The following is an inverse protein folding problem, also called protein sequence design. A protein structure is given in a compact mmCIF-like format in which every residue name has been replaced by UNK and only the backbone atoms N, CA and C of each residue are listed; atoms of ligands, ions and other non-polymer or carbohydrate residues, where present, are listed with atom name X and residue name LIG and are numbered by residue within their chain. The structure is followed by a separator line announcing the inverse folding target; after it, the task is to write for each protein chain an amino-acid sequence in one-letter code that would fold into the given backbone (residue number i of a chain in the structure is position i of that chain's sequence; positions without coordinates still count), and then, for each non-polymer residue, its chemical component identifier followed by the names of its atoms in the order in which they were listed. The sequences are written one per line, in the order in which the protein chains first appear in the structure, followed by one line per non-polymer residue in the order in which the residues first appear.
data_IF_099959864730
#
_entry.id   IF_099959864730
#
_cell.length_a   1.000
_cell.length_b   1.000
_cell.length_c   1.000
_cell.angle_alpha   90.00
_cell.angle_beta   90.00
_cell.angle_gamma   90.00
#
_symmetry.space_group_name_H-M   'P 1'
#
loop_
_entity.id
_entity.type
_entity.pdbx_description
1 polymer ?
#
# COMPACT_ATOMS: atom_id res chain seq x y z
N UNK A 1 -19.85 -32.32 -21.95
CA UNK A 1 -19.42 -30.77 -21.19
C UNK A 1 -20.71 -31.01 -19.98
N UNK A 2 -20.11 -30.43 -18.64
CA UNK A 2 -21.20 -30.56 -17.62
C UNK A 2 -22.23 -29.13 -17.92
N UNK A 3 -23.45 -29.11 -17.07
CA UNK A 3 -23.58 -27.55 -17.03
C UNK A 3 -23.04 -26.51 -16.16
N UNK A 4 -23.30 -25.04 -16.78
CA UNK A 4 -21.90 -24.11 -16.13
C UNK A 4 -22.27 -24.20 -14.59
N UNK A 5 -23.39 -24.06 -14.10
CA UNK A 5 -23.52 -24.32 -12.66
C UNK A 5 -23.24 -25.48 -11.45
N UNK A 6 -22.91 -26.57 -12.27
CA UNK A 6 -22.34 -27.70 -11.51
C UNK A 6 -20.42 -27.40 -11.99
N UNK A 7 -20.13 -26.96 -13.10
CA UNK A 7 -19.09 -26.42 -12.90
C UNK A 7 -18.65 -25.61 -11.82
N UNK A 8 -19.29 -24.57 -11.21
CA UNK A 8 -19.16 -23.48 -10.68
C UNK A 8 -19.36 -24.10 -9.08
N UNK A 9 -20.63 -24.97 -8.89
CA UNK A 9 -20.61 -25.61 -7.31
C UNK A 9 -19.27 -26.45 -7.42
N UNK A 10 -18.92 -27.14 -8.14
CA UNK A 10 -17.56 -27.95 -7.79
C UNK A 10 -16.33 -26.99 -7.89
N UNK A 11 -16.22 -25.70 -8.39
CA UNK A 11 -14.91 -24.92 -8.43
C UNK A 11 -15.26 -24.27 -6.68
N UNK A 12 -16.60 -24.12 -6.50
CA UNK A 12 -16.83 -23.23 -4.98
C UNK A 12 -16.31 -24.17 -4.06
N UNK A 13 -16.93 -25.59 -4.67
CA UNK A 13 -16.53 -26.78 -3.33
C UNK A 13 -15.06 -27.06 -3.40
N UNK A 14 -14.49 -26.91 -4.21
CA UNK A 14 -12.94 -26.83 -4.44
C UNK A 14 -12.07 -26.06 -3.37
N UNK A 15 -12.20 -24.95 -3.60
CA UNK A 15 -12.10 -23.30 -3.23
C UNK A 15 -12.47 -23.70 -1.47
N UNK A 16 -13.30 -24.44 -0.69
CA UNK A 16 -13.43 -24.59 0.40
C UNK A 16 -12.53 -24.98 1.08
N UNK A 17 -12.01 -26.28 0.20
CA UNK A 17 -10.38 -27.01 0.65
C UNK A 17 -9.82 -26.26 0.54
N UNK A 18 -9.60 -25.45 -0.09
CA UNK A 18 -8.16 -24.47 -0.91
C UNK A 18 -8.10 -25.37 -2.11
N UNK A 19 -8.67 -25.41 -2.94
CA UNK A 19 -8.06 -26.19 -4.10
C UNK A 19 -8.79 -25.32 -5.42
N UNK A 20 -8.08 -24.31 -6.34
CA UNK A 20 -7.94 -23.53 -6.64
C UNK A 20 -8.37 -24.00 -8.35
N UNK A 21 -8.27 -25.25 -8.30
CA UNK A 21 -7.76 -26.41 -9.38
C UNK A 21 -6.59 -26.21 -10.10
N UNK A 22 -6.76 -26.44 -11.69
CA UNK A 22 -5.54 -26.41 -12.17
C UNK A 22 -5.56 -25.68 -13.72
N UNK A 23 -4.45 -25.05 -14.16
CA UNK A 23 -4.15 -23.92 -14.79
C UNK A 23 -4.41 -24.94 -16.39
N UNK A 24 -5.39 -24.11 -16.90
CA UNK A 24 -5.92 -24.91 -18.25
C UNK A 24 -4.57 -25.12 -19.39
N UNK A 25 -4.17 -24.63 -19.45
CA UNK A 25 -2.67 -24.51 -20.08
C UNK A 25 -0.92 -24.75 -19.09
N UNK A 26 -1.02 -24.62 -18.43
CA UNK A 26 0.13 -25.19 -17.52
C UNK A 26 0.12 -26.66 -17.07
N UNK A 27 -1.27 -27.37 -16.60
CA UNK A 27 -1.48 -28.48 -15.94
C UNK A 27 -0.93 -28.12 -15.06
N UNK A 28 -0.43 -27.29 -14.17
CA UNK A 28 -0.13 -27.09 -12.88
C UNK A 28 -1.48 -26.61 -11.97
N UNK A 29 -1.11 -27.02 -10.40
CA UNK A 29 -2.13 -25.99 -9.44
C UNK A 29 -2.20 -24.74 -9.29
N UNK A 30 -3.55 -24.19 -9.60
CA UNK A 30 -3.11 -22.85 -9.57
C UNK A 30 -2.85 -22.05 -7.94
N UNK A 31 -2.83 -23.25 -7.06
CA UNK A 31 -2.01 -22.82 -5.80
C UNK A 31 -0.89 -22.82 -5.33
N UNK A 32 -0.39 -23.45 -6.53
CA UNK A 32 1.20 -23.56 -6.86
C UNK A 32 2.09 -22.44 -7.37
N UNK A 33 1.21 -21.90 -8.39
CA UNK A 33 1.59 -20.77 -8.59
C UNK A 33 1.88 -19.17 -8.03
N UNK A 34 0.37 -19.20 -7.66
CA UNK A 34 -0.37 -18.17 -6.31
C UNK A 34 1.24 -18.18 -4.98
N UNK A 35 0.58 -19.38 -4.37
CA UNK A 35 1.20 -19.21 -3.13
C UNK A 35 2.74 -18.67 -3.06
N UNK A 36 3.74 -19.13 -3.69
CA UNK A 36 5.37 -18.32 -3.54
C UNK A 36 5.24 -16.62 -4.05
N UNK A 37 4.21 -16.72 -4.87
CA UNK A 37 4.43 -14.77 -5.25
C UNK A 37 3.47 -14.05 -4.11
N UNK A 38 2.54 -14.51 -3.36
CA UNK A 38 1.50 -14.15 -2.60
C UNK A 38 2.28 -13.13 -1.51
N UNK A 39 3.24 -13.64 -0.74
CA UNK A 39 4.40 -13.07 0.44
C UNK A 39 4.98 -11.52 -0.34
N UNK A 40 5.33 -11.93 -1.69
CA UNK A 40 6.07 -10.75 -2.20
C UNK A 40 5.78 -9.81 -2.88
N UNK A 41 4.15 -9.97 -3.18
CA UNK A 41 2.96 -8.24 -3.06
C UNK A 41 2.58 -7.93 -2.13
N UNK A 42 2.81 -8.63 -1.06
CA UNK A 42 2.34 -8.57 0.50
C UNK A 42 3.57 -7.81 0.58
N UNK A 43 4.52 -7.90 0.78
CA UNK A 43 5.66 -7.40 1.54
C UNK A 43 5.56 -6.14 0.77
N UNK A 44 5.81 -5.61 -0.41
CA UNK A 44 6.14 -5.05 -1.57
C UNK A 44 4.76 -3.55 -1.32
N UNK A 45 3.67 -4.21 -1.05
CA UNK A 45 2.43 -3.47 -0.75
C UNK A 45 2.13 -2.61 0.47
N UNK A 46 2.84 -3.37 1.26
CA UNK A 46 3.18 -3.40 2.99
C UNK A 46 4.47 -2.54 2.99
N UNK A 47 5.32 -2.50 2.85
CA UNK A 47 6.75 -1.34 3.04
C UNK A 47 6.33 -0.41 2.05
N UNK A 48 6.07 -0.49 0.95
CA UNK A 48 5.12 0.85 0.52
C UNK A 48 4.46 2.11 1.07
N UNK A 49 3.37 1.23 1.88
CA UNK A 49 2.03 1.66 2.69
C UNK A 49 3.37 2.48 3.83
N UNK A 50 3.94 1.63 4.62
CA UNK A 50 4.56 1.95 6.10
C UNK A 50 5.83 3.43 5.40
N UNK A 51 6.33 3.02 4.61
CA UNK A 51 7.62 4.37 3.65
C UNK A 51 6.86 5.29 3.62
N UNK A 52 5.48 5.22 2.57
CA UNK A 52 4.73 6.12 2.64
C UNK A 52 4.26 7.21 3.75
N UNK A 53 3.83 6.74 4.79
CA UNK A 53 2.98 7.23 6.24
C UNK A 53 4.51 7.69 7.04
N UNK A 54 5.57 7.17 7.19
CA UNK A 54 6.84 7.38 7.78
C UNK A 54 7.19 9.04 7.08
N UNK A 55 6.75 9.68 5.61
CA UNK A 55 7.02 10.91 5.09
C UNK A 55 6.02 11.56 4.90
N UNK A 56 5.38 10.77 4.94
CA UNK A 56 3.62 11.83 4.60
C UNK A 56 3.04 12.80 5.95
N UNK A 57 3.16 11.58 6.65
CA UNK A 57 2.64 12.41 8.00
C UNK A 57 3.53 13.32 9.00
N UNK A 58 4.79 13.06 9.00
CA UNK A 58 5.65 14.33 9.05
C UNK A 58 5.30 15.36 8.28
N UNK A 59 5.53 15.66 7.12
CA UNK A 59 5.04 16.85 5.78
C UNK A 59 4.16 17.17 6.31
N UNK A 60 3.24 16.34 6.46
CA UNK A 60 1.40 16.73 6.23
C UNK A 60 1.29 17.47 7.89
N UNK A 61 1.98 17.15 9.11
CA UNK A 61 1.57 17.73 10.65
C UNK A 61 2.86 19.29 10.21
N UNK A 62 3.59 18.87 9.06
CA UNK A 62 4.52 20.65 9.20
C UNK A 62 3.67 21.03 8.29
N UNK A 63 3.08 20.79 7.39
CA UNK A 63 2.16 21.74 6.72
C UNK A 63 1.24 22.43 6.96
N UNK A 64 1.01 22.08 8.03
CA UNK A 64 -0.54 22.18 8.86
C UNK A 64 0.28 23.14 10.02
N UNK A 65 1.34 23.05 10.86
CA UNK A 65 2.09 23.68 11.79
C UNK A 65 2.12 25.52 11.05
N UNK A 66 2.96 24.95 9.82
CA UNK A 66 3.24 26.40 9.11
C UNK A 66 2.29 26.83 8.12
N UNK A 67 1.48 26.19 8.27
CA UNK A 67 0.01 27.17 7.37
C UNK A 67 0.40 28.47 6.60
N UNK A 68 -0.25 28.22 5.32
CA UNK A 68 -0.04 29.27 4.85
C UNK A 68 1.93 30.14 4.30
N UNK A 69 2.31 29.28 4.69
CA UNK A 69 3.87 29.65 4.62
C UNK A 69 4.22 29.49 3.66
N UNK A 70 5.96 29.57 3.01
CA UNK A 70 6.37 29.29 2.50
C UNK A 70 6.81 27.59 2.28
N UNK A 71 7.18 27.49 3.41
CA UNK A 71 7.55 25.67 4.12
C UNK A 71 6.27 24.64 3.78
N UNK A 72 4.92 25.17 3.89
CA UNK A 72 3.52 24.83 3.57
C UNK A 72 3.39 24.62 1.81
N UNK A 73 3.45 25.67 1.17
CA UNK A 73 3.43 26.16 -0.18
C UNK A 73 4.47 25.16 -0.89
N UNK A 74 5.55 24.93 -0.66
CA UNK A 74 6.72 24.03 -0.86
C UNK A 74 6.45 22.60 -0.49
N UNK A 75 6.02 22.26 0.49
CA UNK A 75 5.92 20.81 0.76
C UNK A 75 4.06 20.81 -0.18
N UNK A 76 3.34 21.31 -0.04
CA UNK A 76 2.78 21.27 -0.79
C UNK A 76 3.09 20.96 -2.37
N UNK A 77 4.20 21.63 -3.38
CA UNK A 77 4.49 21.29 -4.54
C UNK A 77 5.41 20.12 -4.54
N UNK A 78 5.71 19.81 -3.38
CA UNK A 78 6.82 18.85 -3.54
C UNK A 78 5.99 17.30 -3.72
N UNK A 79 5.09 17.75 -2.78
CA UNK A 79 3.65 16.18 -2.52
C UNK A 79 2.94 16.31 -3.77
N UNK A 80 2.40 17.49 -4.74
CA UNK A 80 1.52 17.12 -5.64
C UNK A 80 2.62 16.59 -6.94
N UNK A 81 3.79 17.15 -6.88
CA UNK A 81 5.12 16.66 -7.93
C UNK A 81 5.00 14.98 -8.18
N UNK A 82 4.86 14.35 -7.56
CA UNK A 82 4.87 12.80 -7.12
C UNK A 82 3.37 12.22 -7.44
N UNK A 83 2.16 12.93 -7.76
CA UNK A 83 0.80 12.20 -8.37
C UNK A 83 1.27 12.99 -9.85
N UNK A 84 1.67 14.22 -10.45
CA UNK A 84 1.91 14.66 -11.70
C UNK A 84 2.61 13.75 -12.83
N UNK A 85 3.66 13.00 -12.13
CA UNK A 85 4.29 12.41 -13.01
C UNK A 85 3.71 10.55 -13.08
N UNK A 86 3.23 9.78 -14.11
CA UNK A 86 2.82 8.59 -14.20
C UNK A 86 3.53 7.95 -13.31
N UNK A 87 3.35 6.76 -12.57
CA UNK A 87 4.35 6.33 -11.74
C UNK A 87 5.05 5.36 -12.42
N UNK A 88 4.70 4.44 -13.37
CA UNK A 88 5.73 4.00 -14.10
C UNK A 88 7.03 4.45 -14.91
N UNK A 89 6.98 6.20 -15.11
CA UNK A 89 7.77 6.69 -15.88
C UNK A 89 8.82 6.76 -14.55
N UNK A 90 8.42 7.09 -13.58
CA UNK A 90 9.47 7.36 -12.13
C UNK A 90 10.43 5.97 -12.31
N UNK A 91 9.18 4.66 -12.17
CA UNK A 91 10.17 3.53 -12.05
C UNK A 91 11.12 3.01 -13.33
N UNK A 92 10.76 3.46 -14.39
CA UNK A 92 11.75 3.32 -15.83
C UNK A 92 13.00 4.49 -15.30
N UNK A 93 12.40 5.62 -15.10
CA UNK A 93 13.94 6.80 -15.14
C UNK A 93 14.77 6.03 -13.79
N UNK A 94 14.05 5.45 -12.65
CA UNK A 94 14.69 5.68 -11.20
C UNK A 94 15.69 4.31 -11.98
N UNK A 95 15.09 2.96 -12.98
CA UNK A 95 15.84 1.75 -13.23
C UNK A 95 17.08 2.26 -14.67
N UNK A 96 16.60 3.31 -14.97
CA UNK A 96 17.10 3.20 -16.15
C UNK A 96 18.69 4.50 -15.21
N UNK A 97 18.29 5.31 -14.37
CA UNK A 97 18.80 5.94 -13.35
C UNK A 97 20.07 5.38 -12.92
N UNK A 98 19.99 4.25 -11.93
CA UNK A 98 20.61 3.80 -10.88
C UNK A 98 21.93 2.38 -12.41
N UNK A 99 21.26 1.95 -13.43
CA UNK A 99 21.96 1.14 -14.50
C UNK A 99 22.78 2.06 -15.06
N UNK A 100 22.68 3.37 -15.78
CA UNK A 100 23.48 3.86 -16.12
C UNK A 100 24.32 4.90 -15.34
N UNK A 101 23.92 5.76 -14.84
CA UNK A 101 24.87 6.42 -13.55
C UNK A 101 25.73 5.70 -12.27
N UNK A 102 25.10 4.66 -12.17
CA UNK A 102 25.50 3.90 -10.72
C UNK A 102 26.19 2.62 -10.74
N UNK A 103 25.87 2.03 -12.40
CA UNK A 103 26.18 1.22 -13.00
C UNK A 103 26.03 -0.26 -12.25
N UNK A 104 24.84 -0.41 -11.38
CA UNK A 104 24.05 -0.98 -10.17
C UNK A 104 22.39 -1.18 -10.83
N UNK A 105 22.20 -2.44 -10.57
CA UNK A 105 20.89 -3.49 -10.51
C UNK A 105 20.57 -3.66 -9.26
N UNK A 106 19.13 -3.81 -8.46
CA UNK A 106 18.89 -4.76 -7.87
C UNK A 106 19.49 -6.32 -8.09
N UNK A 107 19.96 -7.50 -7.48
CA UNK A 107 19.68 -8.38 -7.95
C UNK A 107 18.37 -9.17 -8.13
N UNK A 108 18.54 -10.06 -8.87
CA UNK A 108 17.21 -10.67 -9.82
C UNK A 108 16.59 -11.48 -8.62
N UNK A 109 15.58 -12.31 -9.28
CA UNK A 109 14.16 -12.79 -8.25
C UNK A 109 14.22 -12.30 -7.23
N UNK A 110 13.81 -13.17 -6.28
CA UNK A 110 12.83 -12.95 -4.79
C UNK A 110 14.12 -13.37 -3.98
N UNK A 111 14.21 -12.83 -2.52
CA UNK A 111 15.01 -13.68 -1.72
C UNK A 111 13.91 -12.65 -0.33
N UNK A 112 13.29 -13.97 0.51
CA UNK A 112 12.73 -13.87 1.13
C UNK A 112 13.58 -13.04 2.69
N UNK A 113 13.14 -12.27 3.37
CA UNK A 113 13.60 -11.44 4.23
C UNK A 113 14.01 -11.82 5.64
N UNK A 114 13.07 -13.37 5.37
CA UNK A 114 13.76 -14.09 6.85
C UNK A 114 14.61 -15.31 6.11
N UNK A 115 15.27 -15.08 5.26
CA UNK A 115 16.47 -15.82 4.30
C UNK A 115 17.83 -15.19 4.07
N UNK A 116 17.68 -14.00 3.85
CA UNK A 116 18.33 -12.85 3.34
C UNK A 116 18.19 -11.63 3.49
N UNK A 117 17.87 -10.83 4.48
CA UNK A 117 17.44 -9.40 5.16
C UNK A 117 18.09 -8.66 3.98
N UNK A 118 19.08 -8.85 3.50
CA UNK A 118 20.43 -7.61 2.65
C UNK A 118 20.13 -7.56 1.39
N UNK A 119 19.60 -8.46 0.69
CA UNK A 119 19.20 -8.72 -0.86
C UNK A 119 17.62 -8.42 -0.90
N UNK A 120 17.36 -8.88 0.01
CA UNK A 120 15.37 -8.48 0.06
C UNK A 120 15.52 -7.12 0.30
N UNK A 121 15.83 -6.41 0.74
CA UNK A 121 16.17 -4.54 0.67
C UNK A 121 16.82 -4.26 -0.48
N UNK A 122 17.62 -5.05 -0.71
CA UNK A 122 18.09 -3.82 -2.28
C UNK A 122 17.75 -4.33 -3.72
N UNK A 123 16.68 -5.73 -3.06
CA UNK A 123 15.76 -5.73 -4.10
C UNK A 123 14.61 -4.82 -4.11
N UNK A 124 13.92 -4.74 -2.96
CA UNK A 124 12.45 -3.92 -2.52
C UNK A 124 12.95 -2.28 -2.16
N UNK A 125 14.06 -1.75 -2.18
CA UNK A 125 14.11 -0.18 -1.70
C UNK A 125 13.64 0.86 -3.24
N UNK A 126 13.61 0.45 -4.25
CA UNK A 126 13.57 1.02 -5.18
C UNK A 126 12.03 0.75 -5.81
N UNK A 127 11.05 -0.74 -6.02
CA UNK A 127 10.15 -0.92 -5.85
C UNK A 127 9.35 -0.09 -4.77
N UNK A 128 9.64 -0.01 -3.76
CA UNK A 128 9.18 0.57 -2.56
C UNK A 128 9.08 2.18 -2.71
N UNK A 129 10.52 2.61 -2.68
CA UNK A 129 10.12 4.11 -3.30
C UNK A 129 9.54 4.31 -3.93
N UNK A 130 9.78 3.71 -5.64
CA UNK A 130 8.12 4.66 -6.82
C UNK A 130 6.73 4.48 -6.45
N UNK A 131 6.48 3.25 -5.11
CA UNK A 131 5.31 3.34 -4.42
C UNK A 131 4.75 4.16 -3.87
N UNK A 132 5.74 4.65 -2.94
CA UNK A 132 5.50 5.52 -1.95
C UNK A 132 5.73 7.01 -1.96
N UNK A 133 6.18 6.97 -2.89
CA UNK A 133 6.24 8.34 -3.68
C UNK A 133 5.03 8.55 -3.95
N UNK A 134 3.88 8.41 -4.83
CA UNK A 134 3.10 8.59 -4.85
C UNK A 134 1.77 8.64 -3.87
N UNK A 135 1.32 7.41 -3.17
CA UNK A 135 1.10 7.60 -1.71
C UNK A 135 1.45 8.73 -0.61
N UNK A 136 2.74 9.25 -0.96
CA UNK A 136 3.12 10.18 0.14
C UNK A 136 1.79 11.73 0.00
N UNK A 137 1.96 11.64 -1.48
CA UNK A 137 0.91 12.92 -1.99
C UNK A 137 -0.10 12.82 -1.04
N UNK A 138 -0.85 11.93 -1.31
CA UNK A 138 -2.41 11.76 -0.44
C UNK A 138 -2.72 11.61 1.18
N UNK A 139 -1.45 10.58 1.48
CA UNK A 139 -1.47 10.53 3.37
C UNK A 139 -1.15 12.15 3.63
N UNK A 140 0.22 13.11 3.18
CA UNK A 140 0.16 14.25 3.62
C UNK A 140 -0.37 15.24 3.42
N UNK A 141 -1.52 15.46 2.82
CA UNK A 141 -2.83 16.34 2.72
C UNK A 141 -3.96 15.59 3.48
N UNK A 142 -4.14 14.55 3.29
CA UNK A 142 -4.85 14.09 4.66
C UNK A 142 -4.57 14.25 5.79
N UNK A 143 -3.57 14.35 6.42
CA UNK A 143 -2.49 14.92 7.75
C UNK A 143 -2.92 16.21 7.98
N UNK A 144 -2.61 16.73 7.22
CA UNK A 144 -2.59 18.37 6.78
C UNK A 144 -3.65 18.70 7.40
N UNK A 145 -5.04 18.60 6.87
CA UNK A 145 -6.37 18.20 6.86
C UNK A 145 -6.99 18.23 8.23
N UNK A 146 -6.77 16.81 9.02
CA UNK A 146 -6.95 16.42 9.91
C UNK A 146 -6.18 17.13 10.79
N UNK A 147 -4.94 17.17 10.87
CA UNK A 147 -4.26 18.50 11.89
C UNK A 147 -4.77 19.95 11.93
N UNK A 148 -5.06 20.47 10.97
CA UNK A 148 -5.98 21.69 10.85
C UNK A 148 -7.46 21.75 11.54
N UNK A 149 -7.93 20.94 11.45
CA UNK A 149 -9.30 20.94 12.24
C UNK A 149 -9.05 20.44 13.59
N UNK A 150 -8.36 19.33 13.58
CA UNK A 150 -7.98 19.58 15.18
C UNK A 150 -7.64 20.31 16.04
N UNK A 151 -6.53 21.06 15.29
CA UNK A 151 -6.09 22.19 15.81
C UNK A 151 -6.99 23.45 16.62
N UNK A 152 -8.16 23.80 15.48
CA UNK A 152 -9.22 24.57 16.01
C UNK A 152 -10.06 24.19 16.90
N UNK A 153 -9.44 23.20 17.36
CA UNK A 153 -10.93 22.47 18.47
C UNK A 153 -10.47 23.39 19.80
N UNK A 154 -11.26 23.53 20.65
CA UNK A 154 -11.73 24.31 22.15
C UNK A 154 -10.91 23.12 23.33
N UNK A 155 -10.32 22.24 23.14
CA UNK A 155 -9.61 21.68 23.88
C UNK A 155 -8.38 21.64 23.32
N UNK A 156 -7.83 21.77 22.25
CA UNK A 156 -6.47 22.85 22.03
C UNK A 156 -6.02 24.21 22.55
N UNK A 157 -7.41 24.82 22.28
CA UNK A 157 -7.49 26.16 23.14
C UNK A 157 -6.79 25.99 24.47
N UNK A 158 -7.95 25.41 25.37
CA UNK A 158 -7.16 24.78 27.11
C UNK A 158 -6.06 24.62 27.44
N UNK A 159 -5.38 23.13 26.11
CA UNK A 159 -4.14 23.04 26.41
C UNK A 159 -3.05 24.11 26.28
N UNK A 160 -3.62 25.38 25.65
CA UNK A 160 -2.38 26.17 25.91
C UNK A 160 -2.52 27.29 26.49
N UNK A 161 -3.88 27.82 26.96
CA UNK A 161 -4.42 28.27 28.08
C UNK A 161 -3.80 27.77 29.35
N UNK A 162 -3.59 26.57 29.64
CA UNK A 162 -2.32 26.10 31.03
C UNK A 162 -0.99 25.74 30.76
N UNK A 163 -0.59 26.48 29.09
CA UNK A 163 1.02 26.81 29.52
C UNK A 163 1.78 25.49 29.18
N UNK A 164 1.37 24.44 28.11
CA UNK A 164 1.95 23.56 27.69
C UNK A 164 2.42 23.80 26.73
N UNK A 165 3.96 23.03 26.31
CA UNK A 165 4.73 23.70 25.26
C UNK A 165 4.18 23.12 24.44
N UNK A 166 4.01 24.22 22.70
CA UNK A 166 3.27 23.99 21.29
C UNK A 166 3.74 22.32 21.18
N UNK A 167 5.00 21.44 20.98
CA UNK A 167 5.27 20.87 20.74
C UNK A 167 4.40 19.74 21.64
N UNK A 168 4.04 19.64 22.89
CA UNK A 168 3.04 18.72 23.45
C UNK A 168 1.84 18.90 23.00
N UNK A 169 1.25 20.09 22.79
CA UNK A 169 0.13 20.63 22.34
C UNK A 169 -0.16 19.42 20.79
N UNK A 170 0.75 19.47 19.89
CA UNK A 170 0.89 18.75 18.59
C UNK A 170 0.95 17.49 18.40
N UNK A 171 2.07 17.14 19.20
CA UNK A 171 2.38 15.20 19.20
C UNK A 171 1.57 14.34 20.41
N UNK A 172 1.13 15.09 21.32
CA UNK A 172 0.41 14.37 22.34
C UNK A 172 -1.30 15.03 22.27
N UNK A 173 -1.92 16.08 22.15
CA UNK A 173 -3.15 16.53 22.16
C UNK A 173 -3.85 16.25 20.55
N UNK A 174 -2.80 17.31 19.60
CA UNK A 174 -3.60 16.92 18.62
C UNK A 174 -3.32 15.99 17.32
N UNK A 175 -1.96 15.29 17.00
CA UNK A 175 -1.52 14.36 16.22
C UNK A 175 -2.82 13.06 16.57
N UNK A 176 -3.05 12.86 18.20
CA UNK A 176 -3.23 11.50 18.73
C UNK A 176 -5.23 11.50 17.83
N UNK A 177 -5.37 12.65 18.04
CA UNK A 177 -7.01 12.47 17.42
C UNK A 177 -6.77 12.82 15.92
N UNK A 178 -5.67 13.14 15.19
CA UNK A 178 -5.75 13.50 13.75
C UNK A 178 -5.35 12.42 13.53
N UNK A 179 -4.80 11.65 13.99
CA UNK A 179 -4.34 9.93 13.53
C UNK A 179 -5.32 8.92 12.53
N UNK A 180 -7.05 9.37 13.18
CA UNK A 180 -8.23 8.49 12.89
C UNK A 180 -8.43 8.24 11.22
N UNK A 181 -8.53 9.72 10.72
CA UNK A 181 -7.79 9.65 9.41
C UNK A 181 -7.45 8.99 8.71
N UNK A 182 -5.97 9.37 9.38
CA UNK A 182 -4.52 8.85 8.54
C UNK A 182 -4.82 7.32 9.01
N UNK A 183 -5.61 6.23 9.64
CA UNK A 183 -5.26 4.85 9.75
C UNK A 183 -6.19 4.76 8.21
N UNK A 184 -7.34 5.12 8.09
CA UNK A 184 -8.45 4.96 7.19
C UNK A 184 -7.46 5.03 5.92
N UNK A 185 -6.83 6.43 5.63
CA UNK A 185 -6.47 6.22 4.62
C UNK A 185 -4.87 4.98 4.24
N UNK A 186 -4.53 4.76 5.42
CA UNK A 186 -3.72 4.08 5.56
C UNK A 186 -4.20 2.24 4.95
N UNK A 187 -4.78 2.08 5.70
CA UNK A 187 -5.83 0.76 4.95
C UNK A 187 -5.87 0.94 3.47
N UNK A 188 -6.64 1.89 3.41
CA UNK A 188 -7.21 2.03 1.68
C UNK A 188 -5.84 2.07 0.86
N UNK A 189 -4.73 2.59 1.26
CA UNK A 189 -3.55 2.85 0.51
C UNK A 189 -2.97 1.81 0.66
N UNK A 190 -3.37 0.39 1.34
CA UNK A 190 -2.45 -0.89 1.56
C UNK A 190 -3.47 -1.66 0.49
N UNK A 191 -4.97 -1.64 0.71
CA UNK A 191 -5.78 -2.21 -0.01
C UNK A 191 -5.45 -2.16 -1.64
N UNK A 192 -5.49 -0.96 -2.05
CA UNK A 192 -5.09 -0.24 -3.57
C UNK A 192 -3.86 -0.85 -4.23
N UNK A 193 -2.96 -0.94 -3.16
CA UNK A 193 -1.15 -1.66 -3.55
C UNK A 193 -1.41 -2.53 -3.86
N UNK A 194 -2.75 -3.96 -3.43
CA UNK A 194 -1.92 -5.10 -3.82
C UNK A 194 -2.68 -5.14 -5.40
N UNK A 195 -3.70 -4.36 -5.84
CA UNK A 195 -3.79 -4.64 -7.25
C UNK A 195 -2.86 -3.67 -8.28
N UNK A 196 -2.64 -2.40 -7.24
CA UNK A 196 -1.61 -1.36 -8.02
C UNK A 196 -0.13 -1.51 -8.03
N UNK A 197 0.36 -2.82 -7.56
CA UNK A 197 1.80 -3.03 -7.62
C UNK A 197 2.75 -3.74 -8.79
N UNK A 198 1.16 -4.03 -10.03
CA UNK A 198 1.55 -4.83 -11.47
C UNK A 198 2.56 -4.11 -12.11
N UNK A 199 2.73 -3.23 -12.36
CA UNK A 199 3.17 -2.10 -12.79
C UNK A 199 4.22 -1.87 -12.81
N UNK A 200 4.65 -2.13 -11.17
CA UNK A 200 6.22 -1.89 -10.46
C UNK A 200 6.75 -3.03 -10.72
N UNK A 201 6.03 -4.41 -10.48
CA UNK A 201 6.69 -5.43 -10.36
C UNK A 201 7.33 -6.17 -11.92
N UNK A 202 6.66 -5.59 -12.92
CA UNK A 202 6.96 -6.04 -13.96
C UNK A 202 8.23 -4.79 -14.15
N UNK A 203 8.08 -3.48 -14.21
CA UNK A 203 9.36 -2.68 -14.10
C UNK A 203 10.55 -3.20 -13.42
N UNK A 204 10.51 -3.57 -12.13
CA UNK A 204 11.59 -3.80 -11.45
C UNK A 204 11.78 -5.41 -11.96
N UNK A 205 11.43 -6.20 -12.22
CA UNK A 205 11.28 -7.59 -12.84
C UNK A 205 10.80 -8.57 -10.88
N UNK A 206 10.47 -7.87 -10.46
CA UNK A 206 9.91 -8.36 -8.90
C UNK A 206 8.86 -9.86 -9.70
N UNK A 207 8.94 -11.22 -8.95
CA UNK A 207 8.33 -12.12 -9.85
C UNK A 207 6.67 -11.75 -8.71
N UNK A 208 5.83 -10.79 -8.74
CA UNK A 208 4.72 -10.96 -7.82
C UNK A 208 3.56 -11.88 -7.99
N UNK A 209 2.59 -11.59 -7.33
CA UNK A 209 0.69 -11.92 -8.77
C UNK A 209 0.94 -11.38 -9.12
N UNK A 210 0.62 -9.97 -9.63
CA UNK A 210 0.92 -9.06 -10.60
C UNK A 210 1.09 -9.29 -11.59
N UNK A 211 2.38 -9.30 -11.53
CA UNK A 211 3.33 -9.77 -12.99
C UNK A 211 2.11 -11.39 -13.60
N UNK A 212 2.00 -12.24 -12.71
CA UNK A 212 1.66 -13.35 -12.84
C UNK A 212 0.26 -13.19 -13.97
N UNK A 213 -0.73 -12.20 -13.25
CA UNK A 213 -1.72 -11.97 -13.85
C UNK A 213 -1.54 -11.27 -14.92
N UNK A 214 -0.65 -10.62 -15.14
CA UNK A 214 -0.20 -10.04 -16.95
C UNK A 214 -0.32 -11.51 -17.12
N UNK A 215 0.57 -12.39 -17.43
CA UNK A 215 1.19 -13.03 -18.08
C UNK A 215 0.46 -14.04 -17.92
N UNK A 216 -0.68 -14.03 -18.35
CA UNK A 216 -1.97 -15.29 -17.55
C UNK A 216 -2.89 -14.61 -18.18
N UNK A 217 -3.24 -13.56 -18.00
CA UNK A 217 -4.12 -12.69 -19.15
C UNK A 217 -3.43 -13.06 -20.52
N UNK A 218 -2.27 -12.74 -20.89
CA UNK A 218 -1.90 -12.53 -22.67
C UNK A 218 -2.21 -14.12 -22.57
N UNK A 219 -1.96 -15.41 -22.14
CA UNK A 219 -1.79 -16.86 -22.04
C UNK A 219 -2.89 -17.39 -22.33
N UNK A 220 -4.44 -16.49 -21.79
CA UNK A 220 -5.84 -16.75 -21.95
C UNK A 220 -6.32 -18.17 -20.77
N UNK A 221 -5.61 -17.75 -19.99
CA UNK A 221 -5.50 -19.25 -18.89
C UNK A 221 -6.61 -18.38 -17.66
N UNK A 222 -7.57 -18.53 -18.27
CA UNK A 222 -9.02 -18.16 -17.25
C UNK A 222 -9.19 -18.40 -15.94
N UNK A 223 -8.28 -20.25 -15.10
CA UNK A 223 -8.82 -20.18 -14.21
C UNK A 223 -8.18 -19.81 -13.47
N UNK A 224 -7.18 -19.29 -13.82
CA UNK A 224 -5.72 -18.77 -13.23
C UNK A 224 -5.24 -17.59 -12.96
N UNK A 225 -6.50 -17.08 -13.98
CA UNK A 225 -6.62 -15.34 -13.64
C UNK A 225 -7.86 -15.17 -12.64
N UNK A 226 -8.70 -16.21 -12.23
CA UNK A 226 -9.72 -16.35 -11.91
C UNK A 226 -9.17 -16.38 -10.12
N UNK A 227 -8.37 -17.29 -9.95
CA UNK A 227 -7.79 -17.80 -8.94
C UNK A 227 -6.92 -16.47 -8.34
N UNK A 228 -5.95 -15.47 -9.32
CA UNK A 228 -5.67 -14.38 -8.62
C UNK A 228 -6.46 -13.70 -8.38
N UNK A 229 -7.76 -13.39 -9.16
CA UNK A 229 -9.14 -12.46 -8.65
C UNK A 229 -9.43 -12.65 -7.34
N UNK A 230 -9.62 -14.11 -7.49
CA UNK A 230 -10.39 -14.54 -5.74
C UNK A 230 -9.15 -14.07 -4.63
N UNK A 231 -8.11 -14.42 -4.87
CA UNK A 231 -7.02 -14.09 -3.60
C UNK A 231 -6.91 -12.98 -3.64
N UNK A 232 -6.92 -11.48 -4.43
CA UNK A 232 -7.29 -10.50 -4.28
C UNK A 232 -7.98 -9.88 -3.55
N UNK A 233 -9.19 -10.30 -4.16
CA UNK A 233 -10.66 -9.58 -3.50
C UNK A 233 -10.62 -10.54 -1.99
N UNK A 234 -10.25 -11.40 -1.36
CA UNK A 234 -9.89 -12.26 -0.32
C UNK A 234 -8.96 -10.92 0.69
N UNK A 235 -7.75 -11.03 0.15
CA UNK A 235 -6.64 -10.59 1.02
C UNK A 235 -6.70 -8.62 1.05
N UNK A 236 -8.12 -8.04 0.22
CA UNK A 236 -8.02 -6.66 0.13
C UNK A 236 -9.62 -6.50 1.03
N UNK A 237 -10.56 -7.52 0.89
CA UNK A 237 -11.49 -7.59 1.55
C UNK A 237 -10.76 -7.93 3.73
N UNK A 238 -10.17 -8.70 3.55
CA UNK A 238 -9.54 -8.76 4.65
C UNK A 238 -8.77 -7.76 5.32
N UNK A 239 -7.45 -6.93 4.15
CA UNK A 239 -7.19 -5.73 5.27
C UNK A 239 -8.50 -4.44 5.15
N UNK A 240 -9.88 -4.38 4.27
CA UNK A 240 -10.44 -3.19 4.76
C UNK A 240 -11.53 -3.93 6.37
N UNK A 241 -11.54 -5.39 6.30
CA UNK A 241 -12.03 -6.00 7.89
C UNK A 241 -11.06 -5.45 8.88
N UNK A 242 -9.87 -5.40 8.69
CA UNK A 242 -8.63 -5.26 9.52
C UNK A 242 -8.61 -3.59 9.90
N UNK A 243 -8.44 -2.84 9.25
CA UNK A 243 -8.43 -1.19 9.38
C UNK A 243 -9.95 -1.22 10.68
N UNK A 244 -11.05 -1.93 9.70
CA UNK A 244 -12.52 -1.12 10.16
C UNK A 244 -12.34 -1.88 11.98
N UNK A 245 -11.48 -2.83 11.98
CA UNK A 245 -11.43 -3.26 13.42
C UNK A 245 -10.29 -2.39 14.18
N UNK A 246 -9.37 -2.17 13.07
CA UNK A 246 -8.49 -1.16 14.11
C UNK A 246 -9.36 0.27 14.28
N UNK A 247 -9.95 0.21 13.16
CA UNK A 247 -10.81 2.01 13.54
C UNK A 247 -11.54 2.16 14.55
N UNK A 248 -11.91 0.72 14.95
CA UNK A 248 -13.37 0.40 16.28
C UNK A 248 -12.24 0.35 17.43
N UNK A 249 -11.39 -0.49 17.51
CA UNK A 249 -10.52 -0.02 18.73
C UNK A 249 -9.77 1.22 19.28
N UNK A 250 -9.43 1.85 18.29
CA UNK A 250 -8.56 2.87 18.24
C UNK A 250 -9.85 4.33 18.64
N UNK A 251 -11.25 4.44 18.44
CA UNK A 251 -12.29 5.44 18.33
C UNK A 251 -13.01 5.08 19.74
N UNK A 252 -12.76 5.34 20.75
CA UNK A 252 -14.09 4.72 21.77
C UNK A 252 -15.58 5.45 21.66
N UNK A 253 -15.29 6.10 20.88
CA UNK A 253 -16.78 6.72 20.84
C UNK A 253 -17.86 6.01 20.02
N UNK A 254 -17.11 4.94 19.00
CA UNK A 254 -18.09 4.21 18.67
C UNK A 254 -18.98 3.31 19.81
N UNK A 255 -18.11 2.89 20.63
CA UNK A 255 -18.86 1.83 22.05
C UNK A 255 -19.83 2.39 22.35
N UNK A 256 -20.69 3.34 22.18
CA UNK A 256 -22.26 3.70 22.82
C UNK A 256 -23.04 3.01 21.85
N UNK A 257 -23.36 1.75 21.50
CA UNK A 257 -24.80 0.93 20.69
C UNK A 257 -24.90 0.14 21.51
#
# INVERSE_FOLDING_TARGET
DRPLHVQYGDWLWGLLRGEMGTGLFSGTAVTSEIGPRYPLTLELALLASIVSMIIAVPIGILMAIKQDTAVDYGARIFTFSGISIPIFVVGIVTVYLLVRIFNWFPPLGYASPWEDPWKNIQQMVFPVLTLAIFKVSLVARVTRSAMLEVMREDYIRTARSKGLREQKVIFIHALKNAFLPVITVFGWSFAVSLGGTIVIERIYVVPGIGSLLIDRTLARDYKLVQGIVLVFTLAVLTVNLLVDLVYAWVDPRIRYA
#
